data_IF_413326203247
#
_entry.id   IF_413326203247
#
_cell.length_a   1.000
_cell.length_b   1.000
_cell.length_c   1.000
_cell.angle_alpha   90.00
_cell.angle_beta   90.00
_cell.angle_gamma   90.00
#
_symmetry.space_group_name_H-M   'P 1'
#
loop_
_entity.id
_entity.type
_entity.pdbx_description
1 polymer ?
#
# COMPACT_ATOMS: atom_id res chain seq x y z
N UNK A 1 -27.63 -9.53 -20.64
CA UNK A 1 -26.88 -8.45 -19.59
C UNK A 1 -25.34 -8.74 -19.43
N UNK A 2 -24.80 -8.10 -20.33
CA UNK A 2 -23.16 -7.84 -20.44
C UNK A 2 -22.60 -7.83 -19.57
N UNK A 3 -21.85 -8.90 -18.93
CA UNK A 3 -20.98 -8.73 -18.34
C UNK A 3 -19.89 -7.82 -18.21
N UNK A 4 -19.11 -7.24 -19.37
CA UNK A 4 -18.45 -6.65 -19.17
C UNK A 4 -18.80 -5.14 -19.20
N UNK A 5 -20.45 -4.60 -19.50
CA UNK A 5 -20.48 -3.20 -19.11
C UNK A 5 -20.96 -3.48 -17.32
N UNK A 6 -21.38 -4.16 -16.67
CA UNK A 6 -21.17 -4.23 -15.49
C UNK A 6 -19.89 -4.33 -14.81
N UNK A 7 -18.67 -4.56 -15.89
CA UNK A 7 -17.33 -4.54 -15.37
C UNK A 7 -16.89 -2.98 -15.65
N UNK A 8 -17.61 -2.47 -16.69
CA UNK A 8 -16.66 -1.44 -17.04
C UNK A 8 -17.53 -0.32 -15.57
N UNK A 9 -18.97 -0.31 -15.85
CA UNK A 9 -19.64 0.66 -14.44
C UNK A 9 -18.93 0.06 -13.49
N UNK A 10 -18.98 -0.83 -12.63
CA UNK A 10 -18.05 -1.31 -11.35
C UNK A 10 -16.62 -0.54 -11.22
N UNK A 11 -16.08 -0.42 -12.37
CA UNK A 11 -14.49 0.48 -12.36
C UNK A 11 -14.54 1.92 -12.21
N UNK A 12 -15.53 2.48 -13.35
CA UNK A 12 -15.97 3.85 -12.94
C UNK A 12 -16.28 3.93 -11.86
N UNK A 13 -17.41 3.33 -11.08
CA UNK A 13 -17.53 3.85 -9.60
C UNK A 13 -16.49 3.57 -8.63
N UNK A 14 -15.69 2.69 -8.92
CA UNK A 14 -14.51 2.49 -8.19
C UNK A 14 -13.05 3.50 -8.18
N UNK A 15 -12.59 4.12 -9.35
CA UNK A 15 -12.29 4.99 -9.93
C UNK A 15 -12.61 6.50 -9.19
N UNK A 16 -13.69 6.89 -9.17
CA UNK A 16 -15.07 8.03 -8.60
C UNK A 16 -14.56 7.70 -7.24
N UNK A 17 -14.70 6.44 -6.53
CA UNK A 17 -14.29 6.38 -4.49
C UNK A 17 -12.81 6.83 -4.25
N UNK A 18 -11.62 6.65 -5.18
CA UNK A 18 -10.21 6.82 -5.13
C UNK A 18 -10.33 8.27 -5.14
N UNK A 19 -10.97 8.79 -6.13
CA UNK A 19 -10.97 10.35 -6.46
C UNK A 19 -11.67 11.23 -5.44
N UNK A 20 -13.33 10.95 -4.64
CA UNK A 20 -13.77 11.38 -3.66
C UNK A 20 -13.20 11.43 -2.57
N UNK A 21 -12.25 9.99 -2.02
CA UNK A 21 -12.17 9.99 -0.53
C UNK A 21 -10.60 11.00 -0.66
N UNK A 22 -9.69 10.86 -1.65
CA UNK A 22 -8.66 11.99 -1.65
C UNK A 22 -8.71 13.16 -1.06
N UNK A 23 -9.85 14.25 -1.79
CA UNK A 23 -10.25 15.38 -1.75
C UNK A 23 -10.38 15.94 -0.24
N UNK A 24 -9.95 15.26 0.88
CA UNK A 24 -9.68 16.13 1.72
C UNK A 24 -8.49 15.57 2.73
N UNK A 25 -7.73 14.83 2.27
CA UNK A 25 -6.21 14.56 2.72
C UNK A 25 -5.03 15.92 2.30
N UNK A 26 -4.96 16.08 3.30
CA UNK A 26 -3.44 17.45 3.54
C UNK A 26 -2.51 17.05 4.00
N UNK A 27 -1.33 17.07 3.12
CA UNK A 27 -0.30 16.50 3.53
C UNK A 27 0.37 17.62 4.41
N UNK A 28 0.95 17.63 5.30
CA UNK A 28 1.63 18.26 6.15
C UNK A 28 2.97 18.81 5.50
N UNK A 29 3.39 20.00 5.36
CA UNK A 29 5.35 20.08 4.98
C UNK A 29 6.24 19.39 5.84
N UNK A 30 6.76 19.23 5.38
CA UNK A 30 8.14 18.13 6.43
C UNK A 30 8.94 19.70 6.22
N UNK A 31 10.04 19.02 7.55
CA UNK A 31 11.05 20.70 7.82
C UNK A 31 11.79 21.68 6.60
N UNK A 32 11.19 20.36 5.55
CA UNK A 32 12.16 21.17 3.69
C UNK A 32 11.12 21.63 3.23
N UNK A 33 9.81 21.68 3.32
CA UNK A 33 8.33 22.60 2.39
C UNK A 33 7.87 23.45 3.47
N UNK A 34 7.72 24.55 2.98
CA UNK A 34 6.86 25.32 3.59
C UNK A 34 5.37 25.37 3.23
N UNK A 35 4.90 24.93 2.49
CA UNK A 35 3.69 24.87 1.54
C UNK A 35 2.78 23.17 2.09
N UNK A 36 1.54 23.47 3.00
CA UNK A 36 0.83 22.14 3.05
C UNK A 36 0.18 21.68 1.41
N UNK A 37 0.17 20.23 1.35
CA UNK A 37 -0.43 20.11 -0.25
C UNK A 37 -1.39 19.46 -0.29
N UNK A 38 -2.73 19.98 -0.94
CA UNK A 38 -4.23 18.77 -1.07
C UNK A 38 -3.43 18.06 -2.40
N UNK A 39 -3.95 16.74 -1.40
CA UNK A 39 -3.66 15.17 -2.24
C UNK A 39 -5.30 15.03 -3.11
N UNK A 40 -4.46 15.10 -4.26
CA UNK A 40 -5.59 14.86 -5.54
C UNK A 40 -5.46 13.68 -5.96
N UNK A 41 -3.90 12.78 -5.81
CA UNK A 41 -3.70 11.60 -7.12
C UNK A 41 -2.61 10.85 -6.04
N UNK A 42 -3.47 9.88 -5.80
CA UNK A 42 -3.09 8.64 -5.64
C UNK A 42 -2.50 7.23 -5.85
N UNK A 43 -0.96 7.05 -5.95
CA UNK A 43 -1.03 5.79 -6.68
C UNK A 43 -1.10 4.55 -5.84
N UNK A 44 -1.31 3.33 -6.22
CA UNK A 44 -1.57 1.83 -5.63
C UNK A 44 -0.43 0.97 -6.51
N UNK A 45 0.20 0.72 -5.36
CA UNK A 45 1.50 -0.30 -6.45
C UNK A 45 1.04 -1.68 -5.72
N UNK A 46 1.27 -2.94 -6.44
CA UNK A 46 1.14 -4.30 -6.54
C UNK A 46 1.74 -5.28 -6.90
N UNK A 47 2.44 -6.10 -6.75
CA UNK A 47 2.88 -7.68 -7.24
C UNK A 47 2.39 -8.45 -7.64
N UNK A 48 1.68 -9.17 -8.71
CA UNK A 48 1.09 -10.54 -8.42
C UNK A 48 1.89 -11.60 -9.35
N UNK A 49 2.42 -12.78 -8.69
CA UNK A 49 3.09 -14.01 -9.38
C UNK A 49 2.78 -14.94 -10.04
N UNK A 50 2.73 -15.27 -11.19
CA UNK A 50 2.78 -16.64 -11.84
C UNK A 50 2.37 -17.88 -10.90
N UNK A 51 1.57 -18.29 -11.51
CA UNK A 51 0.96 -19.80 -10.63
C UNK A 51 1.79 -21.08 -10.62
N UNK A 52 2.44 -21.03 -12.16
CA UNK A 52 2.98 -21.68 -12.64
C UNK A 52 4.38 -21.77 -12.15
N UNK A 53 4.74 -19.82 -12.61
CA UNK A 53 6.30 -20.24 -12.47
C UNK A 53 6.42 -18.82 -11.22
N UNK A 54 6.57 -19.16 -10.00
CA UNK A 54 6.53 -17.48 -8.80
C UNK A 54 7.61 -16.93 -9.37
N UNK A 55 8.84 -17.30 -10.18
CA UNK A 55 9.82 -15.94 -10.64
C UNK A 55 9.21 -15.22 -11.71
N UNK A 56 7.62 -15.69 -12.27
CA UNK A 56 7.19 -14.70 -12.90
C UNK A 56 6.23 -13.27 -12.38
N UNK A 57 6.15 -12.48 -13.15
CA UNK A 57 5.23 -11.74 -12.63
C UNK A 57 4.61 -10.64 -12.99
N UNK A 58 3.41 -9.83 -12.39
CA UNK A 58 3.23 -8.51 -13.02
C UNK A 58 3.33 -7.88 -12.17
N UNK A 59 3.97 -6.43 -11.96
CA UNK A 59 3.72 -5.25 -11.69
C UNK A 59 2.94 -4.55 -11.94
N UNK A 60 1.85 -3.63 -11.26
CA UNK A 60 1.03 -2.64 -11.51
C UNK A 60 0.96 -1.51 -10.79
N UNK A 61 0.79 -0.33 -11.75
CA UNK A 61 0.27 0.92 -10.56
C UNK A 61 -0.84 1.49 -11.17
N UNK A 62 -1.74 1.88 -9.65
CA UNK A 62 -3.34 2.58 -10.27
C UNK A 62 -3.21 4.11 -9.62
N UNK A 63 -2.83 5.00 -10.78
CA UNK A 63 -3.26 6.23 -10.52
C UNK A 63 -3.94 6.82 -11.77
N UNK A 64 -3.22 5.93 -13.17
CA UNK A 64 -3.69 5.30 -14.67
C UNK A 64 -2.81 4.29 -14.63
N UNK A 65 -4.16 3.16 -15.38
CA UNK A 65 -4.03 1.82 -14.80
C UNK A 65 -2.70 1.35 -16.02
N UNK A 66 -0.99 1.11 -15.55
CA UNK A 66 -0.38 0.57 -16.55
C UNK A 66 0.67 -0.48 -15.73
N UNK A 67 0.89 -1.82 -16.33
CA UNK A 67 1.57 -2.83 -15.64
C UNK A 67 2.45 -3.38 -17.06
N UNK A 68 3.63 -4.15 -15.84
CA UNK A 68 4.29 -5.01 -16.75
C UNK A 68 4.74 -6.10 -16.01
N UNK A 69 4.54 -6.99 -17.24
CA UNK A 69 5.10 -8.44 -16.76
C UNK A 69 7.08 -8.81 -16.15
N UNK A 70 7.46 -9.41 -15.53
CA UNK A 70 8.84 -9.19 -14.84
C UNK A 70 9.32 -10.45 -14.66
N UNK A 71 10.72 -11.04 -14.87
CA UNK A 71 11.02 -11.97 -14.53
C UNK A 71 11.85 -11.49 -12.91
N UNK A 72 12.19 -11.79 -11.92
CA UNK A 72 12.25 -12.35 -10.55
C UNK A 72 13.46 -12.99 -10.76
N UNK A 73 14.73 -12.18 -10.90
CA UNK A 73 16.01 -13.51 -10.58
C UNK A 73 16.64 -13.90 -9.06
N UNK A 74 15.38 -12.77 -8.08
CA UNK A 74 15.74 -13.05 -6.65
C UNK A 74 14.52 -13.63 -6.14
N UNK A 75 14.88 -14.62 -4.75
CA UNK A 75 13.46 -15.13 -4.17
C UNK A 75 13.42 -14.55 -2.78
N UNK A 76 12.35 -15.01 -3.27
CA UNK A 76 11.75 -14.31 -1.74
C UNK A 76 12.14 -14.59 -0.18
N UNK A 77 12.72 -13.59 -0.11
CA UNK A 77 13.76 -13.55 1.61
C UNK A 77 12.52 -12.48 2.43
N UNK A 78 11.88 -13.17 3.28
CA UNK A 78 11.56 -12.05 4.11
C UNK A 78 11.70 -11.00 4.78
N UNK A 79 11.43 -9.89 4.85
CA UNK A 79 12.24 -8.77 5.02
C UNK A 79 13.26 -8.10 3.91
N UNK A 80 13.29 -8.85 2.62
CA UNK A 80 14.11 -8.40 1.33
C UNK A 80 12.87 -8.20 0.37
N UNK A 81 11.95 -7.71 0.42
CA UNK A 81 10.69 -7.69 -0.57
C UNK A 81 11.73 -6.45 -1.70
N UNK A 82 11.82 -5.53 -1.09
CA UNK A 82 12.03 -4.42 -2.18
C UNK A 82 13.55 -4.73 -2.87
N UNK A 83 14.47 -5.48 -2.82
CA UNK A 83 14.73 -6.54 -3.68
C UNK A 83 14.71 -6.95 -4.74
N UNK A 84 12.86 -7.48 -4.87
CA UNK A 84 12.79 -7.86 -5.57
C UNK A 84 11.58 -7.10 -5.92
N UNK A 85 11.18 -6.23 -5.58
CA UNK A 85 9.77 -5.70 -6.70
C UNK A 85 10.30 -4.09 -7.03
N UNK A 86 11.15 -3.57 -6.23
CA UNK A 86 11.60 -2.26 -6.30
C UNK A 86 11.80 -1.80 -8.02
N UNK A 87 12.86 -2.42 -8.87
CA UNK A 87 13.11 -2.34 -9.84
C UNK A 87 11.64 -2.06 -10.78
N UNK A 88 10.81 -3.29 -10.80
CA UNK A 88 9.54 -3.23 -11.88
C UNK A 88 9.00 -2.25 -11.13
N UNK A 89 9.17 -1.23 -10.26
CA UNK A 89 7.61 -0.32 -9.82
C UNK A 89 8.73 1.21 -10.07
N UNK A 90 9.84 1.01 -10.21
CA UNK A 90 10.70 2.16 -10.86
C UNK A 90 10.20 2.32 -11.99
N UNK A 91 10.12 0.89 -13.00
CA UNK A 91 10.26 0.90 -14.51
C UNK A 91 8.85 1.52 -14.68
N UNK A 92 7.60 1.15 -14.27
CA UNK A 92 6.50 1.58 -14.08
C UNK A 92 6.59 3.53 -13.99
N UNK A 93 6.66 3.53 -12.67
CA UNK A 93 6.93 4.86 -12.72
C UNK A 93 7.63 5.81 -13.83
N UNK A 94 8.56 5.57 -14.28
CA UNK A 94 9.28 6.16 -15.57
C UNK A 94 8.30 6.14 -16.34
N UNK A 95 7.34 5.97 -16.86
CA UNK A 95 6.38 5.49 -18.19
C UNK A 95 5.71 7.22 -17.81
N UNK A 96 5.03 7.28 -16.62
CA UNK A 96 3.93 8.41 -16.28
C UNK A 96 5.04 9.34 -15.61
N UNK A 97 6.42 9.57 -15.22
CA UNK A 97 6.98 10.52 -14.67
C UNK A 97 7.13 11.57 -15.58
N UNK A 98 7.25 12.25 -16.77
CA UNK A 98 7.01 13.07 -17.07
C UNK A 98 5.44 13.52 -17.77
N UNK A 99 4.69 13.36 -17.36
CA UNK A 99 3.11 13.63 -17.21
C UNK A 99 3.12 14.18 -16.09
N UNK A 100 2.58 15.49 -15.97
CA UNK A 100 2.18 16.30 -14.61
C UNK A 100 0.74 15.93 -13.90
N UNK A 101 0.04 15.88 -15.11
CA UNK A 101 -1.57 14.82 -14.53
C UNK A 101 -1.14 13.72 -14.19
N UNK A 102 -0.32 12.61 -14.24
CA UNK A 102 -0.69 11.23 -13.94
C UNK A 102 0.48 10.97 -12.68
N UNK A 103 1.17 12.23 -12.34
CA UNK A 103 1.97 12.13 -11.26
C UNK A 103 1.57 12.35 -9.90
N UNK A 104 1.83 10.90 -9.13
CA UNK A 104 1.03 10.65 -8.10
C UNK A 104 1.81 12.07 -6.77
N UNK A 105 0.88 11.89 -6.07
CA UNK A 105 1.24 13.27 -4.52
C UNK A 105 1.35 11.91 -3.30
N UNK A 106 0.30 10.65 -3.49
CA UNK A 106 0.82 9.84 -2.37
C UNK A 106 0.89 8.65 -3.25
N UNK A 107 1.79 7.46 -2.41
CA UNK A 107 1.89 6.13 -3.23
C UNK A 107 1.58 4.99 -1.82
N UNK A 108 0.32 4.24 -2.26
CA UNK A 108 0.39 3.15 -1.24
C UNK A 108 1.45 2.20 -1.71
N UNK A 109 1.39 1.36 -1.31
CA UNK A 109 2.45 0.18 -1.25
C UNK A 109 1.84 -1.20 -0.64
N UNK A 110 1.68 -1.87 -1.35
CA UNK A 110 1.32 -3.42 -0.71
C UNK A 110 2.99 -3.71 -0.02
N UNK A 111 2.95 -3.53 1.39
CA UNK A 111 4.31 -4.09 1.91
C UNK A 111 4.68 -3.06 3.07
N UNK A 112 5.77 -3.49 3.85
CA UNK A 112 5.99 -2.44 4.90
C UNK A 112 6.86 -1.34 4.81
N UNK A 113 6.54 -0.12 5.17
CA UNK A 113 8.13 1.19 5.49
C UNK A 113 9.19 0.82 6.26
N UNK A 114 8.58 1.66 7.78
CA UNK A 114 9.88 1.70 8.53
C UNK A 114 9.07 0.32 9.38
N UNK A 115 7.92 0.14 9.13
CA UNK A 115 7.39 -1.49 9.81
C UNK A 115 8.71 -2.59 9.45
N UNK A 116 9.72 -2.51 9.74
CA UNK A 116 11.11 -3.66 8.89
C UNK A 116 12.25 -3.38 10.04
N UNK A 117 12.89 -4.63 10.26
CA UNK A 117 14.05 -4.94 11.28
C UNK A 117 15.13 -3.79 11.35
N UNK A 118 14.68 -3.18 9.62
CA UNK A 118 15.97 -2.05 9.53
C UNK A 118 15.61 -0.59 9.24
N UNK A 119 14.44 -0.52 9.89
CA UNK A 119 13.71 1.13 9.79
C UNK A 119 13.20 0.99 8.08
N UNK A 120 13.82 0.35 7.35
CA UNK A 120 13.39 0.37 5.58
C UNK A 120 12.94 -0.43 4.95
N UNK A 121 12.04 -0.49 4.89
CA UNK A 121 10.94 -1.38 3.92
C UNK A 121 10.75 -1.05 2.74
N UNK A 122 10.06 -1.68 1.66
CA UNK A 122 9.63 -1.33 0.24
C UNK A 122 8.96 -0.50 -0.21
N UNK A 123 8.31 0.30 0.96
CA UNK A 123 7.56 1.71 0.78
C UNK A 123 8.47 2.42 0.92
N UNK A 124 9.38 2.35 2.27
CA UNK A 124 10.72 3.34 2.27
C UNK A 124 11.32 3.49 1.02
N UNK A 125 12.21 2.40 0.73
CA UNK A 125 12.72 2.92 -0.23
C UNK A 125 12.53 3.47 -1.62
N UNK A 126 11.03 2.80 -1.97
CA UNK A 126 10.49 3.36 -3.05
C UNK A 126 10.22 4.51 -3.25
N UNK A 127 9.84 5.25 -1.80
CA UNK A 127 9.60 6.94 -1.25
C UNK A 127 11.07 7.57 -1.47
N UNK A 128 11.93 7.02 -0.63
CA UNK A 128 13.14 7.63 -0.97
C UNK A 128 14.01 7.45 -2.29
N UNK A 129 13.72 7.05 -3.22
CA UNK A 129 13.91 6.87 -4.40
C UNK A 129 13.20 8.10 -5.57
N UNK A 130 11.75 7.87 -5.85
CA UNK A 130 10.95 8.38 -5.93
C UNK A 130 10.68 10.28 -5.75
N UNK A 131 11.59 10.51 -4.56
CA UNK A 131 11.20 11.10 -3.53
C UNK A 131 9.73 11.68 -3.72
N UNK A 132 8.65 11.00 -3.57
CA UNK A 132 7.12 11.04 -3.13
C UNK A 132 6.54 10.69 -1.75
N UNK A 133 5.79 11.14 -1.67
CA UNK A 133 5.35 10.39 0.01
C UNK A 133 4.94 9.55 -0.45
N UNK A 134 5.27 8.27 0.85
CA UNK A 134 4.80 6.71 0.82
C UNK A 134 4.46 6.45 2.08
N UNK A 135 3.53 5.57 1.81
CA UNK A 135 3.11 4.31 2.84
C UNK A 135 2.89 3.07 2.75
N UNK A 136 3.13 2.15 3.19
CA UNK A 136 3.13 0.83 3.47
C UNK A 136 1.85 0.03 4.46
N UNK A 137 1.25 -0.16 3.23
CA UNK A 137 -0.04 -1.31 3.69
C UNK A 137 0.06 -2.83 3.62
N UNK A 138 0.13 -3.31 5.05
CA UNK A 138 0.97 -5.14 4.87
C UNK A 138 -0.53 -5.78 5.44
N UNK A 139 -0.74 -6.85 4.96
CA UNK A 139 -1.66 -7.83 5.24
C UNK A 139 -1.64 -8.89 6.40
N UNK A 140 -0.03 -9.17 6.40
CA UNK A 140 0.34 -9.96 7.30
C UNK A 140 1.53 -8.95 8.42
N UNK A 141 1.16 -9.07 9.78
CA UNK A 141 2.58 -9.04 10.59
C UNK A 141 3.89 -9.35 10.17
N UNK A 142 4.53 -8.19 9.83
CA UNK A 142 6.09 -8.75 9.99
C UNK A 142 6.65 -8.40 11.34
N UNK A 143 6.86 -9.58 12.12
CA UNK A 143 7.49 -10.12 13.13
C UNK A 143 9.07 -10.35 13.18
N UNK A 144 9.63 -9.21 14.32
CA UNK A 144 10.56 -9.41 14.44
C UNK A 144 11.32 -9.06 15.84
N UNK A 145 12.81 -9.22 15.82
CA UNK A 145 13.09 -9.41 17.59
C UNK A 145 13.00 -8.43 18.70
N UNK A 146 12.71 -7.07 17.81
CA UNK A 146 12.62 -5.52 18.78
C UNK A 146 11.15 -5.84 19.08
N UNK A 147 10.45 -6.58 18.53
CA UNK A 147 8.33 -6.53 18.69
C UNK A 147 8.37 -7.40 19.48
N UNK A 148 7.46 -6.64 20.64
CA UNK A 148 6.80 -8.04 21.21
C UNK A 148 5.63 -8.22 21.34
N UNK A 149 4.87 -8.05 19.82
CA UNK A 149 3.96 -8.24 19.63
C UNK A 149 3.67 -9.80 18.15
N UNK A 150 2.49 -10.54 18.23
CA UNK A 150 2.41 -11.58 17.13
C UNK A 150 0.86 -11.16 16.70
N UNK A 151 0.78 -11.78 15.39
CA UNK A 151 -0.38 -11.86 14.58
C UNK A 151 -1.45 -11.85 15.66
N UNK A 152 -1.52 -12.92 15.98
CA UNK A 152 -2.80 -13.40 16.73
C UNK A 152 -2.86 -12.50 18.31
N UNK A 153 -1.67 -11.62 18.90
CA UNK A 153 -1.72 -10.94 20.21
C UNK A 153 -2.21 -9.70 19.52
N UNK A 154 -2.16 -9.18 18.27
CA UNK A 154 -3.04 -7.84 17.92
C UNK A 154 -4.08 -7.97 17.31
N UNK A 155 -4.79 -9.26 16.51
CA UNK A 155 -5.78 -9.10 16.78
C UNK A 155 -6.68 -9.74 17.61
N UNK A 156 -6.42 -10.29 18.28
CA UNK A 156 -6.96 -10.75 19.81
C UNK A 156 -7.34 -8.65 20.35
N UNK A 157 -6.18 -7.89 20.58
CA UNK A 157 -6.48 -6.89 21.55
C UNK A 157 -7.14 -5.97 20.48
N UNK A 158 -7.21 -5.91 18.81
CA UNK A 158 -8.18 -5.42 17.89
C UNK A 158 -9.51 -5.40 18.32
N UNK A 159 -9.90 -7.53 18.20
CA UNK A 159 -11.53 -7.70 18.65
C UNK A 159 -12.09 -7.30 20.01
N UNK A 160 -11.17 -7.11 21.17
CA UNK A 160 -12.00 -6.74 22.40
C UNK A 160 -12.21 -5.62 22.24
N UNK A 161 -11.84 -4.56 21.32
CA UNK A 161 -11.93 -3.27 21.26
C UNK A 161 -13.78 -3.37 20.72
N UNK A 162 -14.71 -2.27 22.01
CA UNK A 162 -16.11 -2.59 21.47
C UNK A 162 -16.34 -1.79 20.32
N UNK A 163 -17.89 -1.71 19.46
CA UNK A 163 -17.99 -1.61 18.30
C UNK A 163 -17.65 -0.30 17.88
N UNK A 164 -18.33 0.47 18.95
CA UNK A 164 -17.53 2.17 18.51
C UNK A 164 -16.86 3.11 18.60
N UNK A 165 -15.58 2.04 19.57
CA UNK A 165 -14.35 2.64 19.00
C UNK A 165 -13.51 2.33 18.09
N UNK A 166 -12.71 3.15 17.37
CA UNK A 166 -11.75 2.99 16.13
C UNK A 166 -10.24 2.02 16.84
N UNK A 167 -10.79 0.38 15.91
CA UNK A 167 -10.03 -0.50 16.51
C UNK A 167 -8.86 -0.40 15.91
N UNK A 168 -7.56 -0.05 16.24
CA UNK A 168 -6.37 0.66 15.79
C UNK A 168 -5.53 0.59 16.88
N UNK A 169 -4.26 -0.02 16.92
CA UNK A 169 -3.19 -0.38 17.89
C UNK A 169 -2.03 0.50 17.29
N UNK A 170 -0.83 1.10 17.74
CA UNK A 170 0.09 1.88 17.90
C UNK A 170 1.13 0.59 18.20
N UNK A 171 1.73 0.10 17.20
CA UNK A 171 3.28 -0.45 17.08
C UNK A 171 4.24 -0.14 17.68
N UNK A 172 5.04 -0.49 18.59
CA UNK A 172 5.76 -0.30 19.30
C UNK A 172 6.97 -1.22 19.62
N UNK A 173 8.02 -0.55 19.55
CA UNK A 173 9.04 -1.63 19.46
C UNK A 173 9.58 -1.87 21.36
N UNK A 174 10.44 -2.41 21.57
CA UNK A 174 11.31 -2.48 22.98
C UNK A 174 11.68 -1.63 23.48
N UNK A 175 12.42 -0.67 22.18
CA UNK A 175 13.26 0.73 22.40
C UNK A 175 12.24 1.89 21.99
N UNK A 176 10.67 1.55 22.62
CA UNK A 176 9.86 2.84 22.63
C UNK A 176 9.12 3.48 21.07
N UNK A 177 10.46 2.80 20.14
CA UNK A 177 10.10 3.22 18.55
C UNK A 177 8.86 3.01 18.34
N UNK A 178 7.55 4.17 17.99
CA UNK A 178 6.80 3.48 17.00
C UNK A 178 7.31 2.90 15.08
N UNK A 179 7.02 2.02 15.36
CA UNK A 179 7.21 1.36 13.49
C UNK A 179 5.60 1.59 12.97
N UNK A 180 4.45 1.91 13.45
CA UNK A 180 3.38 1.91 12.60
C UNK A 180 2.00 1.41 13.53
N UNK A 181 1.15 1.26 12.58
CA UNK A 181 -0.41 1.08 13.05
C UNK A 181 -1.25 -0.30 12.87
N UNK A 182 -1.78 -0.90 13.57
CA UNK A 182 -2.52 -2.32 13.07
C UNK A 182 -4.12 -1.24 13.29
N UNK A 183 -4.27 -1.46 11.72
CA UNK A 183 -5.73 -0.90 12.54
C UNK A 183 -6.75 -1.85 11.26
N UNK A 184 -7.79 -2.31 12.24
CA UNK A 184 -9.05 -2.98 11.82
C UNK A 184 -10.33 -2.98 11.04
N UNK A 185 -10.06 -2.75 9.97
CA UNK A 185 -12.13 -1.89 9.59
C UNK A 185 -12.89 -2.41 10.48
N UNK A 186 -14.23 -1.68 10.22
CA UNK A 186 -15.61 -2.54 10.89
C UNK A 186 -16.29 -3.38 9.67
N UNK A 187 -16.31 -4.50 10.62
CA UNK A 187 -17.33 -5.83 10.38
C UNK A 187 -16.61 -6.80 9.53
N UNK A 188 -14.82 -6.19 9.68
CA UNK A 188 -13.77 -7.15 9.73
C UNK A 188 -13.06 -8.00 10.11
N UNK A 189 -12.63 -9.67 10.65
CA UNK A 189 -11.48 -9.75 11.73
C UNK A 189 -9.86 -9.58 11.59
N UNK A 190 -9.86 -9.20 10.20
CA UNK A 190 -8.13 -9.23 10.04
C UNK A 190 -7.73 -7.69 9.72
N UNK A 191 -6.62 -7.26 10.83
CA UNK A 191 -6.14 -5.93 10.73
C UNK A 191 -5.19 -6.15 9.54
N UNK A 192 -5.45 -5.02 8.73
CA UNK A 192 -4.01 -4.26 8.31
C UNK A 192 -2.93 -3.95 9.00
N UNK A 193 -1.67 -3.68 8.36
CA UNK A 193 -0.66 -2.85 9.03
C UNK A 193 -0.24 -1.88 8.29
N UNK A 194 -0.27 -0.76 9.16
CA UNK A 194 0.21 0.65 8.12
C UNK A 194 1.13 1.11 8.50
N UNK A 195 2.55 1.66 7.85
CA UNK A 195 3.43 2.17 8.58
C UNK A 195 4.24 3.31 7.63
N UNK A 196 4.50 4.49 8.02
CA UNK A 196 5.32 5.34 7.34
C UNK A 196 6.62 4.65 6.35
N UNK A 197 6.40 4.97 4.94
CA UNK A 197 7.56 4.72 3.98
C UNK A 197 8.12 5.89 4.04
N UNK A 198 7.57 7.10 3.67
CA UNK A 198 8.84 8.19 3.48
C UNK A 198 7.80 9.51 3.24
N UNK A 199 8.47 10.44 3.71
CA UNK A 199 7.70 11.97 3.40
C UNK A 199 6.73 12.17 4.28
N UNK A 200 5.74 11.57 5.09
CA UNK A 200 4.99 11.99 5.65
C UNK A 200 4.41 11.08 7.57
N UNK A 201 3.97 11.37 7.94
CA UNK A 201 3.81 11.44 9.25
C UNK A 201 3.08 9.65 9.14
N UNK A 202 2.95 9.42 10.52
CA UNK A 202 2.00 8.21 10.74
C UNK A 202 0.39 8.41 10.97
N UNK A 203 0.26 9.36 11.34
CA UNK A 203 -1.50 9.90 11.76
C UNK A 203 -1.66 10.26 10.03
N UNK A 204 -0.51 10.78 8.96
CA UNK A 204 -0.89 11.13 8.09
C UNK A 204 -1.42 9.79 7.15
N UNK A 205 -0.49 9.07 8.03
CA UNK A 205 -0.60 7.63 6.57
C UNK A 205 -2.05 6.76 7.28
N UNK A 206 -2.13 6.92 8.49
CA UNK A 206 -3.53 6.08 9.08
C UNK A 206 -4.70 6.80 8.57
N UNK A 207 -5.04 8.38 8.40
CA UNK A 207 -6.04 8.82 8.06
C UNK A 207 -6.05 8.37 6.35
N UNK A 208 -5.32 8.20 6.05
CA UNK A 208 -5.50 8.39 4.31
C UNK A 208 -5.59 6.55 3.63
N UNK A 209 -5.00 6.33 4.83
CA UNK A 209 -5.70 4.58 4.72
C UNK A 209 -7.11 4.43 4.90
N UNK A 210 -7.55 5.21 6.08
CA UNK A 210 -9.37 5.04 6.61
C UNK A 210 -9.72 5.38 5.17
N UNK A 211 -9.49 6.74 4.88
CA UNK A 211 -10.44 7.50 3.60
C UNK A 211 -10.20 6.24 2.12
N UNK A 212 -9.16 5.23 2.43
CA UNK A 212 -8.93 5.35 1.27
C UNK A 212 -9.39 3.57 1.32
N UNK A 213 -10.00 2.95 2.30
CA UNK A 213 -10.65 1.75 2.83
C UNK A 213 -12.25 1.74 3.10
N UNK A 214 -12.76 1.24 1.73
CA UNK A 214 -14.14 0.63 1.54
C UNK A 214 -13.95 -1.11 2.46
N UNK A 215 -12.66 -1.17 2.04
CA UNK A 215 -12.75 -3.15 2.53
C UNK A 215 -11.63 -3.12 3.21
N UNK A 216 -11.28 -4.18 3.24
CA UNK A 216 -10.04 -4.32 4.43
C UNK A 216 -8.46 -3.91 3.73
N UNK A 217 -8.28 -3.84 2.82
CA UNK A 217 -7.60 -3.49 1.73
C UNK A 217 -7.72 -1.61 0.91
N UNK A 218 -7.25 -0.92 1.29
CA UNK A 218 -7.15 0.40 0.42
C UNK A 218 -7.63 -0.19 -0.34
N UNK A 219 -8.54 1.13 -0.87
CA UNK A 219 -9.11 1.06 -3.04
C UNK A 219 -7.56 1.05 -3.70
N UNK A 220 -6.59 1.73 -3.27
CA UNK A 220 -5.33 1.82 -4.42
C UNK A 220 -4.80 0.76 -4.57
N UNK A 221 -4.42 0.37 -3.46
CA UNK A 221 -3.66 -1.08 -3.72
C UNK A 221 -5.03 -2.57 -4.16
N UNK A 222 -5.81 -2.31 -3.69
CA UNK A 222 -6.71 -3.35 -3.69
C UNK A 222 -6.77 -3.18 -5.36
N UNK A 223 -7.20 -2.23 -6.40
CA UNK A 223 -7.23 -2.14 -8.10
C UNK A 223 -5.97 -2.87 -8.42
N UNK A 224 -4.77 -2.03 -8.22
CA UNK A 224 -3.30 -2.42 -8.29
C UNK A 224 -3.47 -4.25 -8.13
N UNK A 225 -3.78 -4.94 -7.38
CA UNK A 225 -4.35 -6.35 -7.00
C UNK A 225 -4.93 -7.26 -8.01
N UNK A 226 -6.15 -6.56 -7.98
CA UNK A 226 -7.29 -6.85 -8.96
C UNK A 226 -6.70 -6.85 -10.82
N UNK A 227 -6.13 -5.82 -11.19
CA UNK A 227 -5.58 -5.68 -12.28
C UNK A 227 -4.65 -7.04 -12.21
N UNK A 228 -3.51 -6.73 -11.62
CA UNK A 228 -2.63 -7.57 -11.64
C UNK A 228 -2.41 -9.03 -11.98
N UNK A 229 -3.42 -9.43 -11.10
CA UNK A 229 -3.86 -10.91 -10.88
C UNK A 229 -5.00 -11.24 -12.62
N UNK A 230 -5.73 -10.57 -12.69
CA UNK A 230 -6.24 -11.01 -13.81
C UNK A 230 -5.47 -10.86 -15.17
N UNK A 231 -4.52 -10.12 -15.35
CA UNK A 231 -3.95 -10.07 -16.31
C UNK A 231 -2.44 -11.71 -16.13
N UNK A 232 -1.77 -11.81 -14.99
CA UNK A 232 -1.50 -13.11 -14.64
C UNK A 232 -2.44 -14.24 -15.34
N UNK A 233 -3.72 -14.43 -14.70
CA UNK A 233 -4.65 -15.26 -15.22
C UNK A 233 -4.35 -15.23 -16.97
N UNK A 234 -4.90 -13.98 -17.37
CA UNK A 234 -5.07 -14.05 -18.76
C UNK A 234 -3.95 -14.36 -19.60
N UNK A 235 -2.82 -14.41 -19.51
CA UNK A 235 -1.97 -14.66 -19.73
C UNK A 235 -1.56 -15.68 -18.98
N UNK A 236 -2.06 -16.68 -18.62
CA UNK A 236 -2.20 -17.98 -18.13
C UNK A 236 -0.38 -18.15 -17.24
N UNK A 237 -0.03 -17.62 -16.68
CA UNK A 237 1.24 -17.64 -15.91
C UNK A 237 1.20 -18.21 -14.75
#
# INVERSE_FOLDING_TARGET
MDLELLTQQVNNTKESVILQNANNLVLLPTENQNNSVLVTRIAGFDTSFGKKDPSIAVSCIVIYSDHKVVKLDTPYIPGFLAARELGPYLHLFQKIKDNPNLLPQLIFVDGNGILHPRKCGLASLLGVQLNIPTLGVSKNFLSFENLVYSNKSIKSKLLSIHSNDIRQLTIVGNDGFVYGMAFLPKGLVNPIYVSVGNLLSLDFAVLAVKKCSVYRIPEPIRQADHISRNIVHTLDL
#
